data_IF_306103999825
#
_entry.id   IF_306103999825
#
_cell.length_a   1.000
_cell.length_b   1.000
_cell.length_c   1.000
_cell.angle_alpha   90.00
_cell.angle_beta   90.00
_cell.angle_gamma   90.00
#
_symmetry.space_group_name_H-M   'P 1'
#
loop_
_entity.id
_entity.type
_entity.pdbx_description
1 polymer ?
#
# COMPACT_ATOMS: atom_id res chain seq x y z
N UNK A 1 9.30 -1.08 -3.70
CA UNK A 1 7.96 -0.93 -4.30
C UNK A 1 7.27 -1.28 -3.16
N UNK A 2 6.83 0.36 -2.35
CA UNK A 2 5.59 0.11 -1.31
C UNK A 2 3.89 -0.02 -1.71
N UNK A 3 3.23 0.08 -1.05
CA UNK A 3 1.80 0.01 -1.02
C UNK A 3 1.12 1.70 -2.16
N UNK A 4 -0.09 1.00 -2.37
CA UNK A 4 -0.31 2.27 -3.31
C UNK A 4 -1.70 2.38 -2.44
N UNK A 5 -2.40 3.48 -1.98
CA UNK A 5 -2.87 4.20 -0.83
C UNK A 5 -4.06 5.40 -1.69
N UNK A 6 -5.08 5.25 -1.30
CA UNK A 6 -6.03 5.92 -1.65
C UNK A 6 -6.97 6.13 -0.68
N UNK A 7 -7.41 7.65 -1.11
CA UNK A 7 -8.57 8.87 -0.07
C UNK A 7 -9.09 9.70 -1.39
N UNK A 8 -10.56 9.44 -0.47
CA UNK A 8 -11.28 10.70 -1.78
C UNK A 8 -11.39 11.94 -1.36
N UNK A 9 -10.23 12.58 -0.17
CA UNK A 9 -9.74 13.71 0.13
C UNK A 9 -9.00 13.72 1.86
N UNK A 10 -7.94 14.94 1.45
CA UNK A 10 -7.61 14.99 3.06
C UNK A 10 -8.04 14.50 4.17
N UNK A 11 -9.75 14.99 4.23
CA UNK A 11 -10.36 14.95 5.46
C UNK A 11 -11.11 13.83 5.30
N UNK A 12 -11.31 12.82 4.26
CA UNK A 12 -11.88 11.58 4.46
C UNK A 12 -11.58 10.08 3.45
N UNK A 13 -10.96 9.34 4.39
CA UNK A 13 -10.42 9.73 6.32
C UNK A 13 -9.29 10.91 6.25
N UNK A 14 -9.47 11.28 7.80
CA UNK A 14 -8.36 12.43 7.82
C UNK A 14 -6.99 12.13 8.46
N UNK A 15 -7.01 10.82 8.98
CA UNK A 15 -5.80 10.12 9.28
C UNK A 15 -5.23 9.44 8.18
N UNK A 16 -4.04 9.21 7.62
CA UNK A 16 -3.89 8.22 6.73
C UNK A 16 -3.58 7.04 7.10
N UNK A 17 -2.57 6.78 8.37
CA UNK A 17 -2.33 5.78 9.13
C UNK A 17 -2.40 5.65 10.29
N UNK A 18 -2.39 4.76 11.09
CA UNK A 18 -2.27 4.56 12.95
C UNK A 18 -1.19 3.33 13.04
N UNK A 19 -0.11 3.91 13.96
CA UNK A 19 0.97 2.98 14.42
C UNK A 19 1.27 2.92 16.05
N UNK A 20 1.46 1.30 16.07
CA UNK A 20 1.78 0.87 17.44
C UNK A 20 3.09 1.78 17.99
N UNK A 21 2.51 2.38 18.66
CA UNK A 21 3.89 3.31 19.64
C UNK A 21 4.58 3.32 20.74
N UNK A 22 4.95 1.99 20.63
CA UNK A 22 4.93 1.09 22.26
C UNK A 22 4.30 1.90 23.38
N UNK A 23 4.81 2.02 24.68
CA UNK A 23 4.12 2.66 25.98
C UNK A 23 3.44 4.24 25.73
N UNK A 24 3.86 4.67 25.04
CA UNK A 24 2.99 5.70 24.50
C UNK A 24 1.51 5.71 23.39
N UNK A 25 1.47 3.88 23.36
CA UNK A 25 -0.20 3.88 22.55
C UNK A 25 0.49 3.96 21.15
N UNK A 26 -1.11 4.51 20.37
CA UNK A 26 -0.81 4.58 18.71
C UNK A 26 -0.69 6.17 18.36
N UNK A 27 -0.09 5.99 17.33
CA UNK A 27 0.46 7.58 17.15
C UNK A 27 -0.53 7.56 15.74
N UNK A 28 -1.25 8.56 15.10
CA UNK A 28 -1.68 8.65 14.12
C UNK A 28 -1.44 9.61 12.68
N UNK A 29 -1.26 9.51 11.66
CA UNK A 29 -0.30 10.20 10.68
C UNK A 29 -1.54 10.88 9.90
N UNK A 30 -1.58 12.29 9.62
CA UNK A 30 -1.68 12.44 8.52
C UNK A 30 -2.16 12.56 7.38
N UNK A 31 -0.58 12.07 7.44
CA UNK A 31 0.02 12.02 5.49
C UNK A 31 1.29 10.96 5.90
N UNK A 32 1.63 10.39 3.90
CA UNK A 32 2.10 9.47 4.21
C UNK A 32 3.57 9.70 4.70
N UNK A 33 3.83 10.84 4.29
CA UNK A 33 4.99 12.34 4.51
C UNK A 33 5.53 12.16 6.30
N UNK A 34 4.94 12.60 6.85
CA UNK A 34 4.53 12.20 7.94
C UNK A 34 4.64 10.81 8.71
N UNK A 35 4.14 9.73 8.24
CA UNK A 35 4.40 8.50 8.69
C UNK A 35 5.75 8.20 8.22
N UNK A 36 6.14 8.27 7.59
CA UNK A 36 7.71 8.24 6.78
C UNK A 36 9.02 8.53 7.86
N UNK A 37 8.65 9.96 8.13
CA UNK A 37 9.44 10.60 8.72
C UNK A 37 9.67 9.86 10.23
N UNK A 38 8.62 9.43 10.76
CA UNK A 38 8.38 9.09 12.18
C UNK A 38 9.06 7.82 12.75
N UNK A 39 8.38 6.39 11.88
CA UNK A 39 8.91 4.97 11.78
C UNK A 39 8.73 4.68 10.64
N UNK A 40 8.29 5.09 9.34
CA UNK A 40 7.89 4.37 8.41
C UNK A 40 8.97 3.92 7.30
N UNK A 41 9.11 2.50 7.39
CA UNK A 41 10.32 2.01 6.60
C UNK A 41 9.43 1.74 5.65
N UNK A 42 8.79 3.05 5.03
CA UNK A 42 7.82 2.72 3.69
C UNK A 42 8.84 3.52 2.57
N UNK A 43 9.42 3.54 2.49
CA UNK A 43 10.13 4.86 1.62
C UNK A 43 9.91 4.75 -0.23
N UNK A 44 8.97 4.22 -0.48
CA UNK A 44 8.22 3.67 -1.87
C UNK A 44 7.03 3.57 -2.03
N UNK A 45 6.30 3.76 -0.93
CA UNK A 45 4.45 3.71 -1.09
C UNK A 45 4.19 5.13 -1.65
N UNK A 46 3.00 5.12 -2.21
CA UNK A 46 2.38 6.78 -2.99
C UNK A 46 0.95 6.40 -2.45
N UNK A 47 0.77 7.69 -2.12
CA UNK A 47 -0.74 8.41 -1.67
C UNK A 47 -1.38 9.28 -2.54
N UNK A 48 -2.70 8.45 -3.63
CA UNK A 48 -2.77 9.19 -4.14
C UNK A 48 -4.55 9.75 -3.62
N UNK A 49 -5.23 11.07 -3.66
CA UNK A 49 -5.59 11.80 -2.84
C UNK A 49 -6.88 12.57 -4.20
N UNK A 50 -8.30 12.66 -3.64
CA UNK A 50 -9.00 13.51 -4.89
C UNK A 50 -9.47 12.72 -6.43
N UNK A 51 -8.52 12.33 -7.06
CA UNK A 51 -8.68 11.69 -8.14
C UNK A 51 -9.41 9.98 -8.07
N UNK A 52 -10.00 9.60 -9.33
CA UNK A 52 -10.38 8.58 -9.34
C UNK A 52 -9.33 7.69 -9.59
N UNK A 53 -9.06 6.30 -9.27
CA UNK A 53 -7.99 5.54 -9.16
C UNK A 53 -8.21 4.16 -10.22
N UNK A 54 -9.29 3.69 -10.28
CA UNK A 54 -9.84 3.29 -11.14
C UNK A 54 -10.84 3.74 -12.49
N UNK A 55 -11.02 3.11 -13.47
CA UNK A 55 -11.66 3.32 -14.39
C UNK A 55 -13.13 2.74 -14.09
N UNK A 56 -14.52 2.72 -14.73
CA UNK A 56 -15.37 2.51 -14.62
C UNK A 56 -15.76 0.93 -15.16
N UNK A 57 -14.63 0.22 -15.06
CA UNK A 57 -14.43 -1.21 -14.97
C UNK A 57 -13.79 -2.29 -13.82
N UNK A 58 -13.64 -0.89 -12.76
CA UNK A 58 -12.60 -1.31 -11.42
C UNK A 58 -11.12 -1.53 -12.09
N UNK A 59 -10.45 -1.19 -12.93
CA UNK A 59 -9.19 -1.34 -13.38
C UNK A 59 -8.65 0.13 -12.81
N UNK A 60 -6.96 -0.14 -12.26
CA UNK A 60 -6.25 0.98 -11.89
C UNK A 60 -5.97 1.67 -12.81
N UNK A 61 -6.13 2.74 -13.43
CA UNK A 61 -5.58 3.92 -14.29
C UNK A 61 -4.22 3.62 -14.39
N UNK A 62 -3.81 3.59 -15.61
CA UNK A 62 -2.46 3.27 -15.88
C UNK A 62 -1.21 3.96 -15.58
N UNK A 63 -1.54 5.25 -15.15
CA UNK A 63 -0.95 6.52 -14.58
C UNK A 63 -0.47 6.36 -13.20
N UNK A 64 -1.20 5.27 -12.70
CA UNK A 64 -1.04 5.09 -11.35
C UNK A 64 -0.53 3.93 -11.35
N UNK A 65 -0.53 2.87 -12.43
CA UNK A 65 0.09 1.50 -11.75
C UNK A 65 1.68 1.63 -11.57
N UNK A 66 1.71 1.31 -10.69
CA UNK A 66 3.22 0.95 -9.79
C UNK A 66 3.95 -0.47 -10.41
N UNK A 67 5.47 0.04 -10.72
CA UNK A 67 5.62 -1.50 -11.26
C UNK A 67 6.04 -2.33 -10.26
N UNK A 68 4.92 -3.55 -10.46
CA UNK A 68 5.07 -4.70 -9.66
C UNK A 68 6.29 -5.09 -9.21
N UNK A 69 7.34 -5.17 -8.18
CA UNK A 69 8.12 -6.23 -8.15
C UNK A 69 8.43 -7.58 -8.01
N UNK A 70 9.37 -8.49 -8.50
CA UNK A 70 9.18 -9.51 -8.52
C UNK A 70 8.82 -10.24 -6.83
N UNK A 71 8.58 -10.81 -6.39
CA UNK A 71 8.83 -11.33 -4.91
C UNK A 71 10.40 -12.10 -4.98
N UNK A 72 10.74 -11.29 -3.81
CA UNK A 72 12.01 -12.35 -3.12
C UNK A 72 11.70 -14.32 -3.70
N UNK A 73 12.87 -14.79 -3.74
CA UNK A 73 12.79 -16.56 -2.87
C UNK A 73 12.10 -16.43 -1.68
N UNK A 74 12.68 -15.87 -1.30
CA UNK A 74 12.58 -16.50 0.45
C UNK A 74 11.31 -16.37 0.39
N UNK A 75 11.15 -15.41 0.13
CA UNK A 75 9.41 -14.63 0.75
C UNK A 75 8.19 -15.58 -0.30
N UNK A 76 8.47 -15.91 -1.72
CA UNK A 76 8.22 -16.97 -2.40
C UNK A 76 7.55 -17.99 -2.27
N UNK A 77 8.69 -18.46 -1.83
CA UNK A 77 8.60 -20.21 -0.64
C UNK A 77 7.48 -19.88 0.31
N UNK A 78 7.51 -19.23 1.25
CA UNK A 78 7.02 -19.13 2.33
C UNK A 78 5.92 -18.43 2.09
N UNK A 79 5.21 -17.95 1.34
CA UNK A 79 3.77 -17.70 0.46
C UNK A 79 2.96 -18.81 0.00
N UNK A 80 3.93 -19.76 -0.83
CA UNK A 80 3.45 -20.59 -1.48
C UNK A 80 2.93 -20.34 -3.02
N UNK A 81 3.93 -18.67 -3.43
CA UNK A 81 3.99 -18.36 -4.96
C UNK A 81 4.94 -18.40 -5.17
N UNK A 82 5.15 -18.82 -6.77
CA UNK A 82 6.31 -18.79 -7.92
C UNK A 82 7.56 -17.54 -7.72
N UNK A 83 8.71 -17.89 -7.75
CA UNK A 83 9.39 -16.91 -7.34
C UNK A 83 9.58 -16.18 -8.75
N UNK A 84 9.84 -14.57 -8.65
CA UNK A 84 9.50 -13.83 -9.34
C UNK A 84 8.39 -13.36 -9.75
N UNK A 85 7.09 -14.19 -9.26
CA UNK A 85 5.90 -13.51 -9.50
C UNK A 85 5.76 -11.81 -9.05
N UNK A 86 5.28 -10.67 -9.78
CA UNK A 86 4.93 -9.56 -9.84
C UNK A 86 3.40 -9.27 -9.80
N UNK A 87 3.05 -8.93 -9.04
CA UNK A 87 1.77 -8.61 -8.42
C UNK A 87 1.71 -7.54 -7.56
N UNK A 88 0.62 -6.47 -7.60
CA UNK A 88 0.06 -4.70 -7.05
C UNK A 88 -0.87 -6.13 -5.88
N UNK A 89 -1.03 -5.33 -5.00
CA UNK A 89 -2.21 -5.88 -3.89
C UNK A 89 -2.16 -7.30 -3.15
N UNK A 90 -2.85 -8.07 -2.49
CA UNK A 90 -2.34 -8.92 -1.67
C UNK A 90 -2.92 -10.23 -2.94
N UNK A 91 -2.30 -11.80 -2.32
CA UNK A 91 -2.22 -12.95 -2.97
C UNK A 91 -3.95 -13.05 -2.43
N UNK A 92 -4.75 -13.07 -3.29
CA UNK A 92 -6.02 -13.98 -2.98
C UNK A 92 -5.81 -16.02 -2.93
N UNK A 93 -6.45 -16.18 -2.40
CA UNK A 93 -6.76 -17.46 -2.00
C UNK A 93 -7.48 -17.69 -2.84
N UNK A 94 -7.49 -19.33 -3.70
CA UNK A 94 -8.45 -19.48 -4.87
C UNK A 94 -10.23 -19.12 -4.64
N UNK A 95 -10.88 -18.68 -4.90
CA UNK A 95 -12.41 -19.16 -4.63
C UNK A 95 -12.70 -20.70 -5.00
N UNK A 96 -13.43 -21.17 -4.24
CA UNK A 96 -13.57 -22.39 -4.11
C UNK A 96 -14.21 -22.91 -5.28
#
# INVERSE_FOLDING_TARGET
NGNAYHRTSPKNPERFACWANGKKGTESFPTLTTFRNATGQDPQSTLTEGAAITDGLGRLIASLATVPRALPAKIAQATGQATGVKKIGGFSKPLP
#
